data_IF_848577759725
#
_entry.id   IF_848577759725
#
_cell.length_a   1.000
_cell.length_b   1.000
_cell.length_c   1.000
_cell.angle_alpha   90.00
_cell.angle_beta   90.00
_cell.angle_gamma   90.00
#
_symmetry.space_group_name_H-M   'P 1'
#
loop_
_entity.id
_entity.type
_entity.pdbx_description
1 polymer ?
#
# COMPACT_ATOMS: atom_id res chain seq x y z
N UNK A 1 -4.78 -38.23 3.04
CA UNK A 1 -4.97 -37.68 2.08
C UNK A 1 -4.11 -36.12 1.59
N UNK A 2 -3.66 -35.72 0.26
CA UNK A 2 -2.73 -35.02 0.12
C UNK A 2 -3.62 -34.31 -0.65
N UNK A 3 -2.90 -32.64 0.29
CA UNK A 3 -4.19 -31.35 -0.40
C UNK A 3 -3.36 -31.49 -2.18
N UNK A 4 -4.36 -31.17 -3.04
CA UNK A 4 -4.02 -30.98 -4.28
C UNK A 4 -3.22 -29.59 -4.08
N UNK A 5 -2.39 -29.36 -5.79
CA UNK A 5 -1.62 -27.90 -6.00
C UNK A 5 -2.47 -26.60 -5.76
N UNK A 6 -3.58 -26.71 -6.00
CA UNK A 6 -4.52 -26.15 -6.07
C UNK A 6 -5.05 -25.35 -4.47
N UNK A 7 -5.28 -26.59 -3.87
CA UNK A 7 -5.42 -26.51 -2.27
C UNK A 7 -4.37 -25.41 -1.54
N UNK A 8 -3.09 -26.08 -1.77
CA UNK A 8 -1.77 -25.51 -1.35
C UNK A 8 -2.02 -24.03 -2.23
N UNK A 9 -1.95 -23.31 -2.74
CA UNK A 9 -2.28 -22.60 -4.09
C UNK A 9 -3.26 -21.34 -2.87
N UNK A 10 -4.44 -22.03 -2.71
CA UNK A 10 -5.66 -21.43 -2.32
C UNK A 10 -5.25 -21.02 -0.74
N UNK A 11 -4.47 -21.80 0.11
CA UNK A 11 -4.27 -21.72 1.57
C UNK A 11 -3.29 -20.78 1.37
N UNK A 12 -2.33 -20.68 0.59
CA UNK A 12 -0.98 -19.76 0.32
C UNK A 12 -1.49 -18.33 0.33
N UNK A 13 -2.55 -17.97 -0.57
CA UNK A 13 -3.58 -16.59 -1.16
C UNK A 13 -3.86 -16.41 0.47
N UNK A 14 -4.20 -16.93 1.11
CA UNK A 14 -5.24 -17.30 2.24
C UNK A 14 -4.44 -16.09 3.28
N UNK A 15 -3.04 -16.96 3.83
CA UNK A 15 -2.13 -16.52 4.52
C UNK A 15 -1.67 -15.36 4.33
N UNK A 16 -1.11 -14.91 2.77
CA UNK A 16 -0.66 -14.08 2.15
C UNK A 16 -1.60 -13.17 2.30
N UNK A 17 -2.90 -12.89 1.78
CA UNK A 17 -4.01 -11.49 2.15
C UNK A 17 -4.08 -11.36 3.29
N UNK A 18 -4.45 -12.03 4.16
CA UNK A 18 -4.26 -12.12 5.90
C UNK A 18 -3.41 -11.16 6.14
N UNK A 19 -2.29 -11.84 6.29
CA UNK A 19 -0.46 -11.12 6.13
C UNK A 19 -0.52 -9.63 5.81
N UNK A 20 -0.69 -9.39 4.14
CA UNK A 20 -0.65 -8.08 3.70
C UNK A 20 -1.99 -7.17 4.73
N UNK A 21 -2.97 -7.87 5.08
CA UNK A 21 -3.72 -7.12 6.18
C UNK A 21 -3.13 -6.49 7.43
N UNK A 22 -2.79 -7.64 8.16
CA UNK A 22 -2.10 -7.23 9.66
C UNK A 22 -0.73 -6.43 9.14
N UNK A 23 -0.27 -6.18 8.64
CA UNK A 23 1.04 -5.60 8.21
C UNK A 23 0.70 -4.37 7.85
N UNK A 24 -0.18 -3.62 6.82
CA UNK A 24 -0.59 -2.90 6.72
C UNK A 24 -1.64 -2.06 8.25
N UNK A 25 -1.91 -2.66 8.99
CA UNK A 25 -2.77 -2.06 10.03
C UNK A 25 -1.94 -1.95 11.01
N UNK A 26 -1.21 -2.54 11.59
CA UNK A 26 -0.06 -2.73 12.99
C UNK A 26 1.42 -2.79 12.48
N UNK A 27 2.14 -2.56 11.37
CA UNK A 27 3.19 -2.87 10.73
C UNK A 27 4.23 -4.26 10.71
N UNK A 28 5.31 -4.14 10.45
CA UNK A 28 5.87 -5.57 9.83
C UNK A 28 6.24 -6.60 10.75
N UNK A 29 6.50 -5.56 11.88
CA UNK A 29 7.28 -6.58 13.25
C UNK A 29 6.00 -6.79 14.16
N UNK A 30 4.70 -6.33 13.88
CA UNK A 30 3.16 -6.95 14.56
C UNK A 30 3.16 -8.26 13.77
N UNK A 31 3.55 -8.62 12.97
CA UNK A 31 3.08 -10.22 12.59
C UNK A 31 3.57 -11.54 13.15
N UNK A 32 2.74 -11.99 13.74
CA UNK A 32 2.79 -13.43 14.37
C UNK A 32 2.49 -14.38 13.96
N UNK A 33 3.50 -15.79 13.35
CA UNK A 33 3.03 -16.78 12.65
C UNK A 33 2.30 -17.53 13.55
N UNK A 34 2.60 -17.95 14.63
CA UNK A 34 1.43 -18.37 15.09
C UNK A 34 -0.26 -17.72 15.08
N UNK A 35 -0.14 -16.49 15.65
CA UNK A 35 -1.38 -15.58 15.78
C UNK A 35 -2.09 -15.89 13.83
N UNK A 36 -1.04 -15.88 12.89
CA UNK A 36 -1.46 -15.84 11.38
C UNK A 36 -2.34 -16.84 11.19
N UNK A 37 -1.78 -18.09 11.20
CA UNK A 37 -1.68 -19.75 11.12
C UNK A 37 -3.27 -19.99 11.68
N UNK A 38 -3.70 -19.51 12.63
CA UNK A 38 -4.73 -19.76 13.60
C UNK A 38 -6.02 -18.97 12.99
N UNK A 39 -5.66 -17.59 12.70
CA UNK A 39 -6.89 -16.60 11.95
C UNK A 39 -7.04 -17.35 10.86
N UNK A 40 -6.24 -18.08 9.86
CA UNK A 40 -6.48 -18.17 8.72
C UNK A 40 -6.86 -19.74 8.87
N UNK A 41 -7.10 -20.29 10.00
CA UNK A 41 -7.34 -21.90 10.36
C UNK A 41 -6.61 -22.75 10.04
N UNK A 42 -5.18 -22.77 10.11
CA UNK A 42 -4.23 -23.37 9.30
C UNK A 42 -3.56 -23.90 10.70
N UNK A 43 -3.15 -25.27 10.37
CA UNK A 43 -1.58 -25.39 11.31
C UNK A 43 -0.37 -24.61 11.54
N UNK A 44 0.27 -24.42 12.93
CA UNK A 44 1.39 -24.00 12.71
C UNK A 44 2.59 -24.55 12.27
N UNK A 45 2.53 -26.22 12.00
CA UNK A 45 3.16 -26.94 11.03
C UNK A 45 3.39 -26.51 9.34
N UNK A 46 1.95 -26.36 9.18
CA UNK A 46 1.46 -25.60 7.60
C UNK A 46 2.33 -24.57 7.20
N UNK A 47 2.52 -23.88 8.63
CA UNK A 47 3.27 -22.14 7.68
C UNK A 47 4.58 -22.65 7.34
N UNK A 48 5.35 -23.54 7.22
CA UNK A 48 6.55 -24.49 6.80
C UNK A 48 6.08 -25.20 5.08
N UNK A 49 4.86 -25.66 5.38
CA UNK A 49 4.74 -26.08 3.73
C UNK A 49 4.55 -25.07 2.62
N UNK A 50 4.51 -23.96 3.44
CA UNK A 50 4.03 -22.62 2.54
C UNK A 50 5.29 -21.49 2.14
N UNK A 51 6.27 -21.52 3.06
CA UNK A 51 7.07 -20.45 3.67
C UNK A 51 8.49 -20.86 4.05
N UNK A 52 9.46 -20.63 3.69
CA UNK A 52 10.84 -20.98 4.41
C UNK A 52 11.46 -20.30 5.73
N UNK A 53 10.51 -19.22 5.94
CA UNK A 53 11.18 -18.01 6.72
C UNK A 53 9.79 -17.06 7.01
N UNK A 54 10.10 -16.26 8.49
CA UNK A 54 9.20 -15.53 8.61
C UNK A 54 9.19 -14.06 7.61
N UNK A 55 10.72 -13.98 7.77
CA UNK A 55 11.46 -13.12 6.26
C UNK A 55 10.31 -12.86 4.87
N UNK A 56 10.73 -14.22 4.11
CA UNK A 56 10.37 -14.27 2.99
C UNK A 56 8.42 -14.50 3.33
N UNK A 57 7.67 -14.83 3.86
CA UNK A 57 6.42 -14.51 4.13
C UNK A 57 6.33 -12.93 4.55
N UNK A 58 7.03 -12.19 5.07
CA UNK A 58 7.27 -10.57 5.46
C UNK A 58 7.19 -9.98 3.75
N UNK A 59 8.28 -10.22 2.99
CA UNK A 59 8.47 -10.08 1.87
C UNK A 59 7.33 -10.37 0.87
N UNK A 60 6.77 -11.35 0.55
CA UNK A 60 5.73 -11.71 -0.07
C UNK A 60 4.42 -11.11 0.47
N UNK A 61 4.01 -11.23 1.98
CA UNK A 61 2.78 -10.04 2.11
C UNK A 61 2.64 -8.47 1.84
N UNK A 62 4.35 -8.21 1.51
CA UNK A 62 4.17 -6.93 1.39
C UNK A 62 4.06 -6.62 -0.16
N UNK A 63 4.66 -7.43 -1.07
CA UNK A 63 4.51 -7.64 -2.42
C UNK A 63 2.88 -7.94 -2.77
N UNK A 64 2.32 -8.71 -2.11
CA UNK A 64 0.86 -8.72 -2.19
C UNK A 64 0.15 -7.48 -1.76
N UNK A 65 0.34 -6.79 -0.48
CA UNK A 65 0.29 -5.76 -0.50
C UNK A 65 0.24 -4.48 -1.19
N UNK A 66 1.14 -4.10 -1.58
CA UNK A 66 1.21 -3.26 -2.89
C UNK A 66 0.49 -3.28 -4.40
N UNK A 67 0.47 -4.63 -4.67
CA UNK A 67 -0.02 -5.04 -5.79
C UNK A 67 -1.14 -4.89 -5.34
N UNK A 68 -1.87 -4.84 -4.43
CA UNK A 68 -3.47 -5.14 -3.97
C UNK A 68 -3.89 -3.78 -4.08
N UNK A 69 -2.84 -2.75 -3.68
CA UNK A 69 -3.62 -1.28 -3.35
C UNK A 69 -3.17 -0.26 -4.86
N UNK A 70 -2.52 -1.04 -5.53
CA UNK A 70 -2.39 -0.37 -6.74
C UNK A 70 -3.67 -1.16 -7.48
N UNK A 71 -3.99 -2.35 -7.69
CA UNK A 71 -4.97 -3.33 -8.40
C UNK A 71 -6.35 -2.05 -8.24
N UNK A 72 -6.46 -1.68 -6.91
CA UNK A 72 -8.01 -1.31 -6.18
C UNK A 72 -7.88 0.54 -6.77
N UNK A 73 -6.38 0.78 -7.08
CA UNK A 73 -6.47 2.40 -7.70
C UNK A 73 -6.46 2.40 -9.02
N UNK A 74 -6.89 1.15 -9.73
CA UNK A 74 -6.46 0.77 -11.14
C UNK A 74 -8.61 0.64 -11.16
N UNK A 75 -8.84 -0.04 -10.17
CA UNK A 75 -10.58 -1.08 -10.14
C UNK A 75 -11.25 0.69 -10.20
N UNK A 76 -11.29 0.88 -9.81
CA UNK A 76 -11.93 2.56 -9.20
C UNK A 76 -11.70 3.72 -10.30
N UNK A 77 -10.84 3.30 -11.06
CA UNK A 77 -11.33 4.07 -12.46
C UNK A 77 -11.96 4.01 -13.48
N UNK A 78 -12.45 4.77 -14.07
CA UNK A 78 -13.22 4.54 -15.81
C UNK A 78 -12.24 4.02 -16.80
N UNK A 79 -12.74 2.73 -17.52
CA UNK A 79 -11.49 2.00 -18.34
C UNK A 79 -11.12 2.95 -19.56
N UNK A 80 -11.89 3.76 -20.10
CA UNK A 80 -11.71 4.55 -21.11
C UNK A 80 -11.35 6.32 -20.88
N UNK A 81 -11.08 6.60 -19.66
CA UNK A 81 -10.78 8.32 -19.35
C UNK A 81 -9.21 8.16 -18.38
N UNK A 82 -8.40 9.03 -19.02
CA UNK A 82 -7.35 8.92 -18.69
C UNK A 82 -7.60 9.66 -17.25
N UNK A 83 -6.64 8.97 -16.00
CA UNK A 83 -6.97 10.14 -14.55
C UNK A 83 -6.51 11.59 -15.01
N UNK A 84 -7.59 12.43 -14.33
CA UNK A 84 -6.44 13.70 -14.21
C UNK A 84 -6.05 13.52 -12.44
N UNK A 85 -5.27 14.35 -12.63
CA UNK A 85 -4.09 15.29 -11.52
C UNK A 85 -5.47 14.96 -9.99
N UNK A 86 -6.75 16.06 -10.69
CA UNK A 86 -7.56 15.76 -9.82
C UNK A 86 -8.36 14.87 -8.72
N UNK A 87 -8.99 13.92 -10.00
CA UNK A 87 -9.54 12.50 -9.50
C UNK A 87 -8.25 11.60 -8.62
N UNK A 88 -7.27 11.78 -9.02
CA UNK A 88 -5.78 10.78 -8.60
C UNK A 88 -5.93 11.22 -6.97
N UNK A 89 -5.84 12.49 -6.93
CA UNK A 89 -5.43 13.47 -5.81
C UNK A 89 -7.08 13.39 -4.90
N UNK A 90 -7.78 13.64 -5.01
CA UNK A 90 -9.62 13.11 -4.59
C UNK A 90 -9.28 11.59 -4.05
N UNK A 91 -8.67 10.57 -4.63
CA UNK A 91 -8.57 9.48 -3.87
C UNK A 91 -8.32 9.25 -3.35
N UNK A 92 -6.85 9.43 -3.46
CA UNK A 92 -5.70 9.22 -2.52
C UNK A 92 -5.71 9.60 -1.10
N UNK A 93 -6.51 11.33 -1.00
CA UNK A 93 -6.05 12.02 0.01
C UNK A 93 -7.55 12.17 0.42
N UNK A 94 -8.36 11.09 0.86
CA UNK A 94 -9.41 11.49 1.24
C UNK A 94 -9.87 10.85 2.84
N UNK A 95 -11.00 10.46 3.41
CA UNK A 95 -11.55 9.84 4.38
C UNK A 95 -11.51 8.38 4.54
N UNK A 96 -11.91 7.91 3.23
CA UNK A 96 -12.31 6.55 3.04
C UNK A 96 -10.62 5.78 2.97
N UNK A 97 -9.43 6.67 2.50
CA UNK A 97 -8.24 5.68 2.27
C UNK A 97 -7.06 6.05 3.70
N UNK A 98 -7.49 7.59 4.46
CA UNK A 98 -7.22 7.33 5.50
C UNK A 98 -7.58 6.07 6.26
N UNK A 99 -8.69 6.02 6.52
CA UNK A 99 -9.45 5.16 7.78
C UNK A 99 -9.63 3.37 7.09
N UNK A 100 -9.40 3.03 6.13
CA UNK A 100 -8.85 1.49 5.28
C UNK A 100 -7.41 1.56 5.16
N UNK A 101 -6.95 1.64 6.64
CA UNK A 101 -5.54 0.96 6.88
C UNK A 101 -5.25 -0.30 5.89
N UNK A 102 -6.31 -1.18 6.32
CA UNK A 102 -5.94 -2.56 5.77
C UNK A 102 -6.19 -2.92 4.68
N UNK A 103 -6.95 -1.79 3.50
CA UNK A 103 -6.80 -1.82 2.16
C UNK A 103 -5.94 -0.80 1.16
N UNK A 104 -6.10 -0.20 2.13
CA UNK A 104 -5.15 1.20 1.70
C UNK A 104 -3.82 0.84 0.84
N UNK A 105 -3.24 1.88 0.26
CA UNK A 105 -1.92 2.12 -0.60
C UNK A 105 -0.76 1.93 1.06
N UNK A 106 0.16 0.84 0.30
CA UNK A 106 0.76 -0.19 1.39
C UNK A 106 2.02 0.77 1.37
N UNK A 107 2.36 2.14 0.51
CA UNK A 107 3.73 2.75 0.18
C UNK A 107 3.18 3.42 1.75
N UNK A 108 2.35 4.24 2.22
CA UNK A 108 1.77 5.29 3.01
C UNK A 108 1.41 4.38 4.35
N UNK A 109 1.47 3.40 4.43
CA UNK A 109 0.82 2.59 5.59
C UNK A 109 2.75 2.35 5.86
N UNK A 110 3.34 1.91 5.03
CA UNK A 110 4.61 0.89 5.80
C UNK A 110 6.20 1.65 5.46
N UNK A 111 6.28 2.64 4.74
CA UNK A 111 7.45 3.10 4.14
C UNK A 111 8.28 3.39 5.31
N UNK A 112 7.89 3.61 6.38
CA UNK A 112 8.42 3.93 7.94
C UNK A 112 9.59 2.50 8.00
N UNK A 113 8.63 1.63 8.27
CA UNK A 113 8.92 0.09 8.69
C UNK A 113 9.83 -0.30 7.55
N UNK A 114 9.64 -0.19 6.49
CA UNK A 114 10.28 -0.87 5.29
C UNK A 114 11.87 -0.49 5.48
N UNK A 115 11.81 0.97 5.36
CA UNK A 115 12.90 2.01 5.12
C UNK A 115 13.97 1.56 6.37
N UNK A 116 13.28 0.81 7.68
CA UNK A 116 14.19 0.34 9.00
C UNK A 116 14.55 -1.42 8.44
N UNK A 117 13.58 -2.39 7.81
CA UNK A 117 13.96 -3.57 7.86
C UNK A 117 14.92 -4.06 6.87
N UNK A 118 15.07 -4.83 6.39
CA UNK A 118 16.22 -5.64 5.50
C UNK A 118 16.37 -4.68 3.98
N UNK A 119 17.32 -5.62 3.67
CA UNK A 119 17.08 -5.38 2.15
C UNK A 119 16.69 -5.81 1.07
N UNK A 120 16.02 -7.41 1.63
CA UNK A 120 14.52 -7.74 0.88
C UNK A 120 13.57 -6.55 0.89
N UNK A 121 12.97 -6.50 2.32
CA UNK A 121 11.68 -6.04 1.94
C UNK A 121 11.85 -4.52 1.35
N UNK A 122 13.52 -3.44 1.45
CA UNK A 122 13.40 -2.51 0.81
C UNK A 122 13.10 -2.58 -0.80
N UNK A 123 13.91 -3.65 -1.53
CA UNK A 123 14.08 -3.94 -2.72
C UNK A 123 12.76 -4.57 -3.68
N UNK A 124 11.39 -5.36 -2.34
CA UNK A 124 10.40 -4.65 -2.62
C UNK A 124 9.63 -3.88 -2.71
N UNK A 125 9.98 -2.76 -2.16
CA UNK A 125 8.98 -1.65 -1.90
C UNK A 125 9.65 -0.69 -3.20
N UNK A 126 10.62 -0.59 -3.45
CA UNK A 126 11.37 0.48 -4.41
C UNK A 126 10.46 0.62 -5.65
N UNK A 127 10.47 -0.62 -6.32
CA UNK A 127 10.07 -0.62 -8.02
C UNK A 127 8.89 -0.09 -7.94
N UNK A 128 7.60 -0.13 -6.88
CA UNK A 128 6.52 0.60 -6.51
C UNK A 128 6.51 1.87 -6.39
N UNK A 129 7.34 2.38 -6.20
CA UNK A 129 7.41 3.39 -5.52
C UNK A 129 7.87 4.51 -6.89
N UNK A 130 8.76 3.90 -7.92
CA UNK A 130 9.52 4.28 -8.71
C UNK A 130 8.12 4.50 -9.71
N UNK A 131 7.16 3.29 -9.52
CA UNK A 131 6.08 2.89 -10.27
C UNK A 131 5.14 4.04 -10.25
N UNK A 132 5.46 4.28 -9.15
CA UNK A 132 3.94 5.59 -8.78
C UNK A 132 4.06 6.64 -9.01
N UNK A 133 5.68 6.61 -8.87
CA UNK A 133 5.76 8.58 -9.38
C UNK A 133 6.16 8.54 -10.63
N UNK A 134 6.18 7.69 -11.62
CA UNK A 134 6.09 7.45 -13.10
C UNK A 134 4.90 7.78 -13.88
N UNK A 135 3.73 6.88 -13.03
CA UNK A 135 2.64 7.32 -13.47
C UNK A 135 1.71 8.79 -12.60
N UNK A 136 2.43 8.78 -11.66
CA UNK A 136 2.08 10.71 -11.06
C UNK A 136 2.65 11.23 -12.23
N UNK A 137 3.78 11.33 -13.07
CA UNK A 137 4.78 11.92 -13.69
C UNK A 137 3.82 12.10 -15.17
N UNK A 138 3.81 10.85 -15.77
CA UNK A 138 2.30 10.61 -16.63
C UNK A 138 1.13 11.25 -16.59
N UNK A 139 0.35 11.61 -15.34
CA UNK A 139 -0.75 12.21 -15.22
C UNK A 139 -0.75 14.01 -14.98
N UNK A 140 0.37 14.06 -14.88
CA UNK A 140 0.74 15.77 -14.98
C UNK A 140 1.44 15.82 -16.17
N UNK A 141 2.21 14.58 -16.95
CA UNK A 141 2.88 15.11 -18.74
C UNK A 141 3.55 15.68 -18.94
N UNK A 142 4.90 15.45 -17.89
CA UNK A 142 5.94 15.79 -17.69
C UNK A 142 6.51 15.06 -18.03
N UNK A 143 8.06 15.65 -18.42
CA UNK A 143 9.40 15.01 -19.19
C UNK A 143 10.10 14.58 -18.22
N UNK A 144 10.01 15.26 -17.14
CA UNK A 144 11.25 14.60 -15.90
C UNK A 144 9.88 14.47 -14.53
N UNK A 145 10.58 14.06 -13.09
CA UNK A 145 9.85 13.03 -12.39
C UNK A 145 10.01 14.13 -11.03
N UNK A 146 10.12 15.39 -11.47
CA UNK A 146 10.02 16.51 -9.70
C UNK A 146 9.19 16.69 -9.53
N UNK A 147 8.43 17.23 -10.03
CA UNK A 147 7.57 17.39 -9.78
C UNK A 147 6.16 16.24 -9.18
N UNK A 148 6.31 15.36 -9.91
CA UNK A 148 5.62 14.18 -9.77
C UNK A 148 5.95 13.06 -8.13
N UNK A 149 7.81 13.38 -8.08
CA UNK A 149 8.37 12.89 -6.71
C UNK A 149 7.79 13.76 -5.77
N UNK A 150 7.57 15.19 -5.60
CA UNK A 150 7.19 16.52 -4.93
C UNK A 150 5.78 15.85 -4.40
N UNK A 151 4.76 15.57 -5.43
CA UNK A 151 3.41 15.16 -5.50
C UNK A 151 3.23 13.95 -4.34
N UNK A 152 4.02 12.90 -4.76
CA UNK A 152 4.10 11.54 -4.43
C UNK A 152 4.57 11.50 -2.88
N UNK A 153 5.53 12.77 -2.72
CA UNK A 153 6.24 12.86 -1.10
C UNK A 153 4.49 13.27 -0.32
N UNK A 154 4.31 14.19 -0.89
CA UNK A 154 3.38 15.19 -0.35
C UNK A 154 2.01 14.51 -0.01
N UNK A 155 1.05 13.28 -0.54
CA UNK A 155 0.40 12.49 -0.88
C UNK A 155 0.55 11.21 -0.03
N UNK A 156 1.82 11.11 0.21
CA UNK A 156 1.99 9.91 1.36
C UNK A 156 2.36 10.47 2.72
N UNK A 157 2.61 11.63 2.86
CA UNK A 157 3.15 12.29 3.94
C UNK A 157 1.93 12.72 4.71
N UNK A 158 0.91 13.39 3.74
CA UNK A 158 -0.36 13.75 4.32
C UNK A 158 -1.05 12.53 4.82
N UNK A 159 -1.55 11.77 4.02
CA UNK A 159 -1.92 10.42 4.41
C UNK A 159 -1.54 9.57 5.88
N UNK A 160 -0.14 9.74 5.95
CA UNK A 160 0.16 9.06 7.32
C UNK A 160 0.39 10.50 8.40
N UNK A 161 0.27 11.79 8.22
CA UNK A 161 -0.20 12.45 9.13
C UNK A 161 -1.28 12.04 9.71
N UNK A 162 -2.27 12.32 8.82
CA UNK A 162 -4.09 12.36 9.19
C UNK A 162 -4.00 11.23 9.97
N UNK A 163 -3.20 10.46 9.89
CA UNK A 163 -3.88 8.60 10.81
C UNK A 163 -3.35 9.37 12.35
N UNK A 164 -2.44 9.66 12.17
CA UNK A 164 -1.65 10.14 13.94
C UNK A 164 -2.48 11.14 14.62
N UNK A 165 -3.03 12.16 13.77
CA UNK A 165 -4.03 13.42 14.39
C UNK A 165 -5.02 12.90 14.95
N UNK A 166 -5.34 13.32 16.28
CA UNK A 166 -6.89 12.59 16.97
C UNK A 166 -7.78 13.59 17.12
N UNK A 167 -7.73 14.99 16.50
CA UNK A 167 -8.45 16.00 16.48
C UNK A 167 -8.97 15.71 14.76
N UNK A 168 -10.18 15.21 14.24
CA UNK A 168 -10.69 14.86 13.05
C UNK A 168 -10.77 15.84 12.12
N UNK A 169 -11.72 16.82 12.69
CA UNK A 169 -11.11 18.70 12.03
C UNK A 169 -9.80 18.85 11.54
N UNK A 170 -8.51 18.98 12.33
CA UNK A 170 -7.11 18.75 11.63
C UNK A 170 -7.18 17.68 10.51
N UNK A 171 -7.16 16.17 11.06
CA UNK A 171 -6.85 15.58 10.29
C UNK A 171 -7.24 15.37 8.92
N UNK A 172 -8.75 16.21 8.79
CA UNK A 172 -9.34 16.25 7.32
C UNK A 172 -9.14 17.46 6.48
N UNK A 173 -8.36 18.42 7.56
CA UNK A 173 -7.90 19.49 6.62
C UNK A 173 -6.39 19.28 6.69
N UNK A 174 -5.67 18.74 7.17
CA UNK A 174 -4.20 18.21 6.18
C UNK A 174 -4.51 17.67 4.87
N UNK A 175 -5.66 16.19 4.89
CA UNK A 175 -5.78 16.29 3.61
C UNK A 175 -6.64 16.77 2.49
N UNK A 176 -7.22 17.19 2.58
CA UNK A 176 -7.49 19.25 1.79
C UNK A 176 -6.66 19.54 1.41
N UNK A 177 -6.00 19.99 2.71
CA UNK A 177 -4.82 21.13 2.09
C UNK A 177 -4.08 20.66 1.12
N UNK A 178 -3.00 19.34 1.43
CA UNK A 178 -2.26 18.40 0.16
C UNK A 178 -3.01 18.58 -0.60
N UNK A 179 -4.10 17.87 -0.81
CA UNK A 179 -4.73 17.59 -2.02
C UNK A 179 -5.41 18.74 -3.39
N UNK A 180 -5.44 19.95 -2.26
CA UNK A 180 -5.75 21.23 -3.08
C UNK A 180 -4.30 21.71 -3.80
N UNK A 181 -3.36 21.86 -3.36
CA UNK A 181 -1.98 22.52 -3.53
C UNK A 181 -1.64 21.04 -4.95
N UNK A 182 -1.61 19.55 -4.38
CA UNK A 182 -1.41 19.05 -5.77
C UNK A 182 -1.84 19.07 -6.70
N UNK A 183 -3.49 19.59 -6.61
CA UNK A 183 -4.35 19.72 -7.97
C UNK A 183 -3.60 21.24 -8.49
N UNK A 184 -3.42 21.83 -8.04
CA UNK A 184 -2.64 23.75 -8.34
C UNK A 184 -1.71 23.05 -9.27
N UNK A 185 -0.83 22.31 -8.67
CA UNK A 185 0.81 21.71 -9.31
C UNK A 185 0.14 21.29 -11.33
N UNK A 186 -0.89 21.05 -11.24
CA UNK A 186 -1.43 20.78 -12.81
C UNK A 186 -1.58 21.49 -13.10
N UNK A 187 -1.51 23.14 -12.71
CA UNK A 187 -1.92 24.29 -13.81
C UNK A 187 -0.78 24.96 -14.03
N UNK A 188 0.41 24.41 -13.24
CA UNK A 188 1.94 25.23 -13.33
C UNK A 188 2.30 25.21 -14.78
N UNK A 189 2.19 24.67 -15.38
CA UNK A 189 2.50 24.20 -16.92
C UNK A 189 2.97 25.81 -17.67
#
# INVERSE_FOLDING_TARGET
>A
MGHSQADKARSRERILNEAAAQIRDAGLDALSIGRLMQRVKLTHGGFYGHFASRSELIAAALEQALAAGEAAAHAARAPDKPVSVNAMARSYLSRTHRDSRKSGCAISALISDVGRADAECRAVMEPHIEAFIAKVAETFGDDDDARATMAVSAMVGALAISRVLTDQKRSDAVLRTVRDAVIAMESDK
#
